data_IF_410928989941
#
_entry.id   IF_410928989941
#
_cell.length_a   1.000
_cell.length_b   1.000
_cell.length_c   1.000
_cell.angle_alpha   90.00
_cell.angle_beta   90.00
_cell.angle_gamma   90.00
#
_symmetry.space_group_name_H-M   'P 1'
#
loop_
_entity.id
_entity.type
_entity.pdbx_description
1 polymer ?
#
# COMPACT_ATOMS: atom_id res chain seq x y z
N UNK A 1 10.19 21.98 30.82
CA UNK A 1 11.01 23.49 30.19
C UNK A 1 11.10 23.39 28.68
N UNK A 2 10.22 24.43 28.31
CA UNK A 2 10.58 24.88 26.58
C UNK A 2 10.02 24.02 25.91
N UNK A 3 8.67 24.15 25.74
CA UNK A 3 8.28 24.09 23.90
C UNK A 3 8.69 24.80 23.36
N UNK A 4 9.08 24.65 21.76
CA UNK A 4 9.33 25.37 20.71
C UNK A 4 8.74 24.78 19.57
N UNK A 5 7.29 25.37 19.25
CA UNK A 5 6.37 25.32 18.46
C UNK A 5 7.35 26.36 17.20
N UNK A 6 7.29 25.47 16.56
CA UNK A 6 7.66 26.29 14.77
C UNK A 6 6.49 25.72 14.22
N UNK A 7 5.44 26.70 13.68
CA UNK A 7 4.58 26.88 12.81
C UNK A 7 5.43 27.57 11.51
N UNK A 8 5.80 26.77 10.84
CA UNK A 8 5.78 26.88 9.31
C UNK A 8 4.40 26.97 8.60
N UNK A 9 4.41 28.69 8.18
CA UNK A 9 3.23 29.10 7.33
C UNK A 9 3.70 28.80 5.80
N UNK A 10 3.59 27.39 5.47
CA UNK A 10 3.48 27.62 4.15
C UNK A 10 2.51 28.49 2.99
N UNK A 11 2.91 30.05 2.63
CA UNK A 11 2.23 30.82 2.08
C UNK A 11 1.98 30.31 0.64
N UNK A 12 1.21 29.48 0.14
CA UNK A 12 0.38 29.17 -1.06
C UNK A 12 0.10 31.05 -2.07
N UNK A 13 1.36 30.81 -2.96
CA UNK A 13 1.28 32.05 -4.00
C UNK A 13 0.34 31.18 -5.14
N UNK A 14 -1.06 31.76 -5.11
CA UNK A 14 -1.89 31.86 -5.98
C UNK A 14 -1.73 32.51 -7.12
N UNK A 15 -0.59 32.52 -7.91
CA UNK A 15 -0.26 33.50 -9.27
C UNK A 15 -1.23 33.25 -10.16
N UNK A 16 -2.67 34.01 -9.69
CA UNK A 16 -3.57 34.32 -10.95
C UNK A 16 -3.45 35.07 -12.29
N UNK A 17 -2.56 34.03 -13.14
CA UNK A 17 -2.50 34.78 -13.98
C UNK A 17 -3.45 35.57 -14.94
N UNK A 18 -4.24 36.35 -14.66
CA UNK A 18 -4.73 37.57 -15.44
C UNK A 18 -4.66 37.64 -16.86
N UNK A 19 -4.82 36.53 -17.53
CA UNK A 19 -4.67 37.05 -18.96
C UNK A 19 -5.86 37.85 -19.13
N UNK A 20 -5.31 39.34 -19.57
CA UNK A 20 -5.82 40.38 -20.18
C UNK A 20 -5.40 40.08 -21.79
N UNK A 21 -6.48 39.38 -22.83
CA UNK A 21 -6.84 39.41 -23.46
C UNK A 21 -7.13 40.78 -24.13
N UNK A 22 -5.60 41.56 -24.74
CA UNK A 22 -5.69 43.15 -24.87
C UNK A 22 -6.46 42.81 -26.51
N UNK A 23 -8.13 42.23 -26.93
CA UNK A 23 -8.29 42.35 -28.03
C UNK A 23 -8.30 43.93 -28.76
N UNK A 24 -7.12 43.99 -29.32
CA UNK A 24 -7.61 44.68 -30.54
C UNK A 24 -8.76 45.10 -30.97
N UNK A 25 -9.84 45.81 -30.86
CA UNK A 25 -10.82 45.85 -31.09
C UNK A 25 -10.96 47.00 -32.00
N UNK A 26 -10.27 46.96 -33.66
CA UNK A 26 -10.81 48.09 -34.82
C UNK A 26 -12.37 48.25 -34.58
N UNK A 27 -12.92 48.62 -34.48
CA UNK A 27 -14.02 49.11 -34.38
C UNK A 27 -14.49 49.98 -35.70
N UNK A 28 -14.22 49.65 -36.91
CA UNK A 28 -14.97 49.99 -37.86
C UNK A 28 -16.44 49.61 -38.24
N UNK A 29 -17.24 50.54 -38.50
CA UNK A 29 -19.04 50.59 -39.04
C UNK A 29 -19.24 48.95 -39.28
N UNK A 30 -19.61 48.01 -38.93
CA UNK A 30 -20.03 46.91 -39.48
C UNK A 30 -20.09 45.73 -38.20
N UNK A 31 -20.60 44.98 -38.14
CA UNK A 31 -21.39 43.85 -37.42
C UNK A 31 -19.87 43.05 -38.15
N UNK A 32 -18.95 43.07 -36.19
CA UNK A 32 -17.99 41.79 -36.34
C UNK A 32 -17.93 40.50 -37.16
N UNK A 33 -18.04 40.32 -38.24
CA UNK A 33 -17.83 38.89 -38.79
C UNK A 33 -16.20 38.25 -38.60
N UNK A 34 -16.91 37.45 -37.78
CA UNK A 34 -15.41 36.41 -37.75
C UNK A 34 -14.90 35.34 -38.76
N UNK A 35 -14.00 35.24 -39.03
CA UNK A 35 -13.84 34.84 -40.67
C UNK A 35 -14.31 33.71 -39.88
N UNK A 36 -14.85 32.63 -40.73
CA UNK A 36 -15.27 31.29 -40.21
C UNK A 36 -14.72 30.49 -40.76
N UNK A 37 -13.38 30.57 -41.35
CA UNK A 37 -11.89 29.59 -41.19
C UNK A 37 -10.69 30.37 -40.19
N UNK A 38 -10.75 31.21 -39.51
CA UNK A 38 -9.90 31.88 -39.02
C UNK A 38 -10.43 30.87 -37.34
N UNK A 39 -11.99 30.94 -37.55
CA UNK A 39 -12.92 30.11 -36.26
C UNK A 39 -12.72 28.96 -36.24
N UNK A 40 -12.98 28.23 -37.36
CA UNK A 40 -12.46 27.03 -37.64
C UNK A 40 -10.64 26.24 -37.04
N UNK A 41 -9.84 26.97 -37.95
CA UNK A 41 -8.56 26.62 -37.59
C UNK A 41 -8.26 27.05 -35.67
N UNK A 42 -8.91 27.87 -35.36
CA UNK A 42 -8.90 28.22 -33.77
C UNK A 42 -9.31 26.84 -33.31
N UNK A 43 -10.35 26.65 -33.42
CA UNK A 43 -11.26 25.52 -32.93
C UNK A 43 -10.78 24.18 -33.01
N UNK A 44 -9.95 23.96 -34.34
CA UNK A 44 -9.12 22.56 -34.44
C UNK A 44 -7.78 22.73 -33.53
N UNK A 45 -6.92 23.94 -33.62
CA UNK A 45 -5.75 24.04 -32.89
C UNK A 45 -6.53 23.97 -31.14
N UNK A 46 -7.76 24.63 -30.59
CA UNK A 46 -7.81 24.15 -29.00
C UNK A 46 -7.99 23.03 -29.07
N UNK A 47 -8.86 22.25 -29.72
CA UNK A 47 -9.22 20.95 -29.42
C UNK A 47 -7.74 20.13 -29.34
N UNK A 48 -6.93 19.96 -30.08
CA UNK A 48 -5.95 19.67 -30.06
C UNK A 48 -4.97 20.04 -28.83
N UNK A 49 -4.84 20.84 -28.61
CA UNK A 49 -4.42 21.49 -27.48
C UNK A 49 -4.78 20.43 -26.17
N UNK A 50 -6.55 21.04 -25.99
CA UNK A 50 -7.04 20.13 -24.94
C UNK A 50 -6.32 18.56 -25.10
N UNK A 51 -6.75 17.89 -26.24
CA UNK A 51 -5.98 16.47 -26.28
C UNK A 51 -5.37 15.82 -25.82
N UNK A 52 -4.05 17.18 -26.35
CA UNK A 52 -2.37 16.80 -25.64
C UNK A 52 -2.49 16.90 -24.78
N UNK A 53 -2.45 17.91 -24.18
CA UNK A 53 -3.03 18.73 -22.52
C UNK A 53 -3.66 17.38 -21.92
N UNK A 54 -4.80 16.27 -22.00
CA UNK A 54 -5.59 15.39 -21.58
C UNK A 54 -4.64 13.87 -21.54
N UNK A 55 -3.90 14.01 -22.70
CA UNK A 55 -3.22 12.59 -22.66
C UNK A 55 -2.04 12.77 -21.82
N UNK A 56 -0.86 14.18 -21.88
CA UNK A 56 -0.21 14.19 -21.19
C UNK A 56 -0.30 14.28 -19.21
N UNK A 57 -1.21 14.42 -19.07
CA UNK A 57 -1.92 14.55 -17.77
C UNK A 57 -1.99 13.13 -17.27
N UNK A 58 -3.05 12.35 -18.43
CA UNK A 58 -3.37 10.38 -17.79
C UNK A 58 -2.14 9.50 -17.75
N UNK A 59 -0.93 10.06 -18.45
CA UNK A 59 0.13 9.77 -18.54
C UNK A 59 1.38 9.85 -17.34
N UNK A 60 1.55 11.40 -16.82
CA UNK A 60 1.61 11.78 -15.42
C UNK A 60 0.73 10.67 -14.21
N UNK A 61 -0.42 10.84 -14.46
CA UNK A 61 -1.06 10.23 -13.56
C UNK A 61 -1.23 8.05 -13.20
N UNK A 62 -0.56 7.69 -14.81
CA UNK A 62 -0.48 6.37 -14.67
C UNK A 62 1.05 6.25 -14.40
N UNK A 63 2.23 6.88 -14.62
CA UNK A 63 3.28 6.78 -13.81
C UNK A 63 3.29 6.79 -12.18
N UNK A 64 2.34 7.93 -11.86
CA UNK A 64 2.34 8.08 -10.67
C UNK A 64 1.75 6.95 -9.78
N UNK A 65 1.12 6.15 -9.77
CA UNK A 65 0.07 5.15 -9.69
C UNK A 65 0.85 4.34 -9.58
N UNK A 66 1.92 4.20 -10.71
CA UNK A 66 2.64 2.52 -10.80
C UNK A 66 3.89 3.12 -9.90
N UNK A 67 4.60 4.20 -9.29
CA UNK A 67 5.11 4.40 -8.56
C UNK A 67 4.65 4.07 -6.81
N UNK A 68 3.78 4.80 -6.96
CA UNK A 68 2.57 4.31 -5.55
C UNK A 68 2.43 3.02 -5.19
N UNK A 69 2.04 2.06 -6.70
CA UNK A 69 1.98 0.59 -5.97
C UNK A 69 3.35 0.59 -6.00
N UNK A 70 4.46 0.34 -6.77
CA UNK A 70 5.92 0.00 -6.45
C UNK A 70 6.41 0.11 -5.03
N UNK A 71 5.98 1.60 -4.10
CA UNK A 71 6.35 1.59 -2.97
C UNK A 71 5.68 0.85 -1.94
N UNK A 72 3.75 0.89 -2.18
CA UNK A 72 3.31 0.41 -1.53
C UNK A 72 3.68 -1.36 -1.50
N UNK A 73 4.10 -2.09 -2.85
CA UNK A 73 5.11 -3.48 -2.25
C UNK A 73 6.21 -3.25 -1.86
N UNK A 74 6.93 -2.56 -1.98
CA UNK A 74 8.55 -2.75 -1.52
C UNK A 74 8.38 -2.49 -0.07
N UNK A 75 7.66 -1.79 0.60
CA UNK A 75 7.35 -1.60 2.28
C UNK A 75 6.65 -2.61 2.83
N UNK A 76 5.32 -3.12 2.05
CA UNK A 76 4.83 -4.85 2.56
C UNK A 76 5.39 -6.07 2.98
N UNK A 77 6.44 -6.21 1.44
CA UNK A 77 7.35 -7.03 1.30
C UNK A 77 8.30 -6.92 2.32
N UNK A 78 9.06 -5.78 2.99
CA UNK A 78 9.96 -6.03 3.91
C UNK A 78 9.04 -6.14 5.22
N UNK A 79 8.16 -5.78 5.07
CA UNK A 79 7.53 -5.81 6.37
C UNK A 79 7.18 -7.50 6.47
N UNK A 80 6.38 -7.90 5.54
CA UNK A 80 6.14 -9.39 5.56
C UNK A 80 7.52 -10.33 6.39
N UNK A 81 8.78 -9.93 5.37
CA UNK A 81 10.00 -10.52 5.49
C UNK A 81 10.32 -10.77 6.82
N UNK A 82 10.35 -9.35 7.36
CA UNK A 82 10.94 -9.23 8.87
C UNK A 82 10.28 -10.07 9.97
N UNK A 83 9.07 -10.35 9.90
CA UNK A 83 7.84 -10.43 10.86
C UNK A 83 7.74 -11.98 10.25
N UNK A 84 7.98 -12.19 9.28
CA UNK A 84 7.49 -13.84 9.16
C UNK A 84 8.69 -14.64 9.97
N UNK A 85 9.88 -13.69 9.53
CA UNK A 85 11.22 -14.46 10.87
C UNK A 85 10.53 -14.51 12.10
N UNK A 86 9.90 -13.89 12.85
CA UNK A 86 10.05 -13.59 14.15
C UNK A 86 8.66 -14.97 14.49
N UNK A 87 7.87 -14.91 13.60
CA UNK A 87 6.79 -15.86 13.76
C UNK A 87 7.40 -17.04 13.58
N UNK A 88 8.32 -17.37 12.76
CA UNK A 88 8.94 -19.05 12.40
C UNK A 88 9.74 -19.08 13.81
N UNK A 89 10.18 -18.64 14.07
CA UNK A 89 11.20 -18.95 15.34
C UNK A 89 10.46 -18.55 16.65
N UNK A 90 9.16 -18.13 16.76
CA UNK A 90 8.37 -18.06 17.64
C UNK A 90 7.21 -19.49 18.24
N UNK A 91 7.00 -19.47 17.06
CA UNK A 91 6.43 -21.19 16.32
C UNK A 91 7.86 -22.60 16.90
N UNK A 92 8.27 -22.16 16.68
CA UNK A 92 9.59 -23.51 17.01
C UNK A 92 9.98 -23.30 18.26
N UNK A 93 10.15 -22.02 18.98
CA UNK A 93 10.25 -22.32 20.64
C UNK A 93 9.75 -22.60 21.09
N UNK A 94 8.10 -22.71 20.60
CA UNK A 94 7.01 -23.21 21.44
C UNK A 94 7.15 -24.21 21.27
N UNK A 95 7.12 -25.03 19.94
CA UNK A 95 7.20 -26.52 19.43
C UNK A 95 8.23 -27.53 20.22
N UNK A 96 9.22 -26.46 20.79
CA UNK A 96 10.70 -26.91 21.22
C UNK A 96 10.49 -27.09 23.00
N UNK A 97 9.68 -26.31 23.48
CA UNK A 97 9.33 -26.35 24.69
C UNK A 97 8.69 -27.48 24.96
N UNK A 98 6.85 -27.70 24.24
CA UNK A 98 6.33 -29.06 24.43
C UNK A 98 6.86 -30.53 23.80
N UNK A 99 8.01 -30.50 23.36
CA UNK A 99 8.81 -31.33 23.04
C UNK A 99 9.72 -31.58 24.37
N UNK A 100 9.91 -30.74 24.89
CA UNK A 100 11.43 -30.75 26.19
C UNK A 100 10.55 -31.08 27.32
N UNK A 101 9.29 -31.18 27.19
CA UNK A 101 8.02 -31.99 28.09
C UNK A 101 8.23 -30.50 29.79
N UNK A 102 8.60 -29.73 29.70
CA UNK A 102 9.27 -28.39 30.72
C UNK A 102 7.70 -27.70 30.50
N UNK A 103 6.48 -28.11 31.86
CA UNK A 103 4.99 -27.06 31.83
C UNK A 103 5.56 -26.10 31.83
N UNK A 104 6.29 -25.46 32.77
CA UNK A 104 6.07 -23.81 33.42
C UNK A 104 7.36 -23.25 31.89
N UNK A 105 8.13 -23.98 31.07
CA UNK A 105 8.29 -23.12 29.88
C UNK A 105 7.52 -23.38 29.07
N UNK A 106 6.54 -24.67 28.50
CA UNK A 106 6.00 -24.29 27.94
C UNK A 106 4.80 -23.15 28.18
N UNK A 107 4.56 -22.73 29.34
CA UNK A 107 3.67 -21.92 29.44
C UNK A 107 3.99 -20.08 29.32
N UNK A 108 5.60 -19.69 29.60
CA UNK A 108 5.86 -18.86 29.17
C UNK A 108 6.50 -18.83 27.46
N UNK A 109 6.66 -19.59 27.07
CA UNK A 109 6.59 -20.24 25.19
C UNK A 109 5.55 -19.92 24.81
N UNK A 110 4.43 -20.48 25.19
CA UNK A 110 3.36 -19.90 24.71
C UNK A 110 2.62 -19.08 24.29
N UNK A 111 2.74 -17.89 25.82
CA UNK A 111 2.47 -16.66 25.75
C UNK A 111 3.33 -15.90 24.82
N UNK A 112 4.15 -15.82 25.19
CA UNK A 112 5.31 -15.14 24.54
C UNK A 112 5.04 -15.58 22.21
N UNK A 113 4.94 -16.42 22.22
CA UNK A 113 4.53 -17.03 20.37
C UNK A 113 3.22 -16.68 20.54
N UNK A 114 2.50 -16.73 21.15
CA UNK A 114 0.83 -15.97 21.16
C UNK A 114 0.97 -14.17 20.71
N UNK A 115 1.41 -13.69 21.67
CA UNK A 115 2.19 -12.43 21.53
C UNK A 115 3.12 -11.79 20.25
N UNK A 116 3.68 -12.74 19.95
CA UNK A 116 4.31 -12.30 19.05
C UNK A 116 3.75 -12.92 17.26
N UNK A 117 2.94 -13.93 17.02
CA UNK A 117 2.06 -13.84 16.03
C UNK A 117 1.07 -12.82 15.82
N UNK A 118 0.60 -12.00 17.02
CA UNK A 118 -0.45 -11.62 17.19
C UNK A 118 0.27 -10.06 16.45
N UNK A 119 1.35 -9.57 17.19
CA UNK A 119 2.00 -8.41 16.59
C UNK A 119 2.33 -8.44 15.66
N UNK A 120 3.14 -9.68 14.65
CA UNK A 120 3.15 -9.74 13.76
C UNK A 120 1.97 -9.57 12.67
N UNK A 121 0.81 -10.26 12.89
CA UNK A 121 -0.70 -10.27 12.32
C UNK A 121 -0.84 -8.62 12.22
N UNK A 122 -0.83 -7.72 13.02
CA UNK A 122 -1.38 -6.67 13.15
C UNK A 122 -0.48 -5.97 12.43
N UNK A 123 0.99 -6.17 12.55
CA UNK A 123 2.17 -4.70 11.96
C UNK A 123 1.66 -5.54 10.17
N UNK A 124 1.38 -6.28 9.74
CA UNK A 124 1.24 -7.09 8.49
C UNK A 124 0.27 -6.52 8.08
N UNK A 125 -0.89 -6.63 9.02
CA UNK A 125 -2.38 -5.71 7.82
C UNK A 125 -2.39 -4.38 8.13
N UNK A 126 -1.46 -4.07 9.15
CA UNK A 126 -1.71 -2.25 8.92
C UNK A 126 -0.50 -1.83 7.50
N UNK A 127 -0.05 -2.80 6.82
CA UNK A 127 0.72 -2.23 5.49
C UNK A 127 -0.16 -2.41 4.57
N UNK A 128 -1.27 -2.90 4.65
CA UNK A 128 -2.28 -3.26 3.32
C UNK A 128 -2.92 -2.08 3.48
N UNK A 129 -2.53 -1.79 1.77
CA UNK A 129 -3.48 -0.48 1.65
C UNK A 129 -4.01 -0.82 0.38
N UNK A 130 -4.76 0.63 -0.02
CA UNK A 130 -5.56 0.64 -1.46
C UNK A 130 -4.22 0.38 -3.03
N UNK A 131 -3.10 0.70 -2.47
CA UNK A 131 -2.04 0.44 -4.04
C UNK A 131 -1.68 -0.20 -4.05
N UNK A 132 -2.18 -1.42 -3.01
CA UNK A 132 -1.30 -2.69 -3.31
C UNK A 132 -2.24 -3.68 -4.44
N UNK A 133 -1.44 -4.47 -5.41
CA UNK A 133 -2.30 -4.99 -6.02
C UNK A 133 -2.83 -6.04 -5.35
N UNK A 134 -3.92 -6.04 -6.18
CA UNK A 134 -5.05 -7.21 -5.50
C UNK A 134 -4.53 -8.73 -5.07
N UNK A 135 -3.87 -9.21 -5.67
CA UNK A 135 -3.50 -10.64 -5.39
C UNK A 135 -2.06 -10.59 -4.36
N UNK A 136 -1.48 -9.10 -4.53
CA UNK A 136 -0.61 -9.07 -3.59
C UNK A 136 -1.22 -9.14 -1.81
N UNK A 137 -2.28 -8.29 -1.87
CA UNK A 137 -3.16 -8.07 -0.95
C UNK A 137 -3.65 -9.12 -0.31
N UNK A 138 -4.17 -9.86 -0.68
CA UNK A 138 -5.09 -11.15 -0.49
C UNK A 138 -4.27 -12.39 -0.45
N UNK A 139 -3.01 -12.35 -0.63
CA UNK A 139 -2.18 -13.45 -0.19
C UNK A 139 -1.31 -12.88 1.05
N UNK A 140 -1.41 -11.51 1.17
CA UNK A 140 -0.88 -10.82 2.62
C UNK A 140 -2.19 -10.91 3.71
N UNK A 141 -3.36 -10.72 3.16
CA UNK A 141 -4.86 -10.85 4.28
C UNK A 141 -4.46 -12.73 4.11
N UNK A 142 -4.14 -13.58 3.69
CA UNK A 142 -4.39 -15.22 3.83
C UNK A 142 -3.31 -15.53 5.21
N UNK A 143 -1.99 -14.84 4.90
CA UNK A 143 -0.55 -14.34 6.16
C UNK A 143 -1.38 -14.30 6.91
N UNK A 144 -1.72 -13.03 7.32
CA UNK A 144 -2.26 -12.34 8.50
C UNK A 144 -3.67 -13.46 9.04
N UNK A 145 -4.36 -14.28 8.21
CA UNK A 145 -5.49 -15.07 9.40
C UNK A 145 -4.60 -16.37 9.40
N UNK A 146 -3.81 -16.91 8.76
CA UNK A 146 -3.48 -17.88 8.99
C UNK A 146 -2.50 -17.88 10.05
N UNK A 147 -1.37 -16.90 10.21
CA UNK A 147 -0.47 -16.41 11.59
C UNK A 147 -1.60 -16.11 12.89
N UNK A 148 -2.76 -15.25 12.80
CA UNK A 148 -3.60 -15.50 13.85
C UNK A 148 -4.63 -16.93 14.30
N UNK A 149 -4.78 -17.92 13.26
CA UNK A 149 -5.05 -19.47 13.28
C UNK A 149 -3.65 -20.31 14.45
N UNK A 150 -2.73 -19.74 14.21
CA UNK A 150 -2.10 -20.48 15.04
C UNK A 150 -1.42 -19.88 16.19
N UNK A 151 -1.75 -18.60 16.42
CA UNK A 151 -1.73 -18.15 18.11
C UNK A 151 -3.19 -18.74 18.63
N UNK A 152 -4.31 -18.34 17.93
CA UNK A 152 -5.25 -18.96 18.22
C UNK A 152 -4.94 -20.89 19.05
N UNK A 153 -4.63 -21.74 17.76
CA UNK A 153 -4.34 -23.12 18.63
C UNK A 153 -3.39 -22.87 19.35
N UNK A 154 -2.33 -22.23 19.75
CA UNK A 154 -1.41 -22.08 21.19
C UNK A 154 -2.32 -22.09 21.99
N UNK A 155 -3.21 -20.73 22.24
CA UNK A 155 -3.80 -20.16 23.13
C UNK A 155 -4.61 -21.29 23.82
N UNK A 156 -5.66 -21.56 22.79
CA UNK A 156 -6.57 -22.27 23.05
C UNK A 156 -5.97 -23.86 23.43
N UNK A 157 -4.85 -24.05 23.27
CA UNK A 157 -3.95 -25.92 23.31
C UNK A 157 -4.85 -26.96 22.81
N UNK A 158 -4.81 -26.51 21.59
CA UNK A 158 -4.96 -27.47 20.36
C UNK A 158 -3.76 -28.91 20.46
N UNK A 159 -4.95 -30.37 19.79
CA UNK A 159 -4.52 -31.06 20.12
C UNK A 159 -3.34 -31.17 18.89
N UNK A 160 -2.31 -31.91 19.46
CA UNK A 160 -1.11 -31.97 17.99
C UNK A 160 -1.79 -32.00 16.48
N UNK A 161 -2.58 -32.51 16.06
CA UNK A 161 -2.52 -33.01 15.35
C UNK A 161 -3.47 -31.47 14.33
N UNK A 162 -4.45 -31.04 15.20
CA UNK A 162 -5.05 -29.75 14.99
C UNK A 162 -4.05 -28.57 14.80
N UNK A 163 -3.37 -28.24 15.94
CA UNK A 163 -2.10 -27.62 16.05
C UNK A 163 -1.15 -27.57 14.35
N UNK A 164 -0.79 -28.79 14.08
CA UNK A 164 -0.01 -29.34 12.83
C UNK A 164 -0.56 -28.74 11.65
N UNK A 165 -2.26 -28.58 11.69
CA UNK A 165 -2.92 -28.47 10.17
C UNK A 165 -2.96 -27.08 10.34
N UNK A 166 -2.91 -25.99 11.38
CA UNK A 166 -2.65 -24.58 11.72
C UNK A 166 -1.38 -24.32 10.99
N UNK A 167 -0.52 -24.49 11.58
CA UNK A 167 1.08 -24.86 11.09
C UNK A 167 1.38 -24.99 8.97
N UNK A 168 0.32 -26.14 9.23
CA UNK A 168 0.69 -26.43 7.72
C UNK A 168 -0.10 -25.36 6.40
N UNK A 169 -1.44 -24.49 7.07
CA UNK A 169 -1.62 -23.60 6.82
C UNK A 169 -0.94 -22.52 6.52
N UNK A 170 -0.55 -21.91 7.68
CA UNK A 170 0.41 -21.43 7.89
C UNK A 170 1.98 -21.12 7.01
N UNK A 171 2.75 -22.15 6.59
CA UNK A 171 3.30 -22.37 5.73
C UNK A 171 2.74 -21.75 4.34
N UNK A 172 2.31 -22.51 3.84
CA UNK A 172 1.76 -22.48 2.68
C UNK A 172 1.25 -20.93 2.60
N UNK A 173 0.57 -20.02 3.40
CA UNK A 173 0.29 -18.69 2.91
C UNK A 173 1.33 -18.19 3.26
N UNK A 174 2.76 -18.64 4.19
CA UNK A 174 3.56 -17.56 4.04
C UNK A 174 4.51 -17.74 2.60
N UNK A 175 4.71 -19.14 2.32
CA UNK A 175 5.26 -19.44 0.71
C UNK A 175 4.52 -18.50 0.18
N UNK A 176 3.27 -18.34 -0.19
CA UNK A 176 2.65 -17.94 -1.21
C UNK A 176 2.39 -15.84 -1.11
N UNK A 177 2.81 -15.60 -0.11
CA UNK A 177 2.93 -14.38 0.04
C UNK A 177 4.59 -13.63 -0.22
N UNK A 178 5.37 -14.28 0.56
CA UNK A 178 6.75 -14.45 0.03
C UNK A 178 7.43 -14.81 -1.42
N UNK A 179 6.82 -15.51 -2.44
CA UNK A 179 6.09 -15.38 -3.48
C UNK A 179 5.79 -14.25 -4.76
N UNK A 180 4.47 -13.79 -3.77
CA UNK A 180 4.38 -12.46 -4.34
C UNK A 180 5.49 -11.20 -4.03
N UNK A 181 6.37 -11.51 -3.42
CA UNK A 181 7.06 -10.50 -2.85
C UNK A 181 8.69 -10.51 -3.92
N UNK A 182 8.96 -11.84 -3.96
CA UNK A 182 10.21 -12.04 -5.04
C UNK A 182 9.72 -11.98 -6.48
N UNK A 183 8.54 -12.54 -7.16
CA UNK A 183 8.01 -11.59 -8.42
C UNK A 183 8.13 -10.26 -8.98
N UNK A 184 8.57 -9.36 -8.37
CA UNK A 184 8.54 -8.04 -8.45
C UNK A 184 9.70 -7.76 -8.98
N UNK A 185 10.22 -7.83 -9.57
CA UNK A 185 11.78 -7.85 -10.76
C UNK A 185 11.82 -7.52 -11.65
#
# INVERSE_FOLDING_TARGET
>A
MRQWRIAALAAGLVATALLTVVGCTNIRDGAPAADTNDARSYRTWVADSLSSSAAAASERESTQRESETAEAVANACETLSSTSVDVVTAINAYVNAVAGHREADVADKAQAAVDTLNRAAGVVATSLNTALLPQTADAFRAWVDATRAVAKAISERYGQQEFNAEVDKFNHANQNALDMCGGSH
#
